data_IF_183009358176
#
_entry.id   IF_183009358176
#
_cell.length_a   1.000
_cell.length_b   1.000
_cell.length_c   1.000
_cell.angle_alpha   90.00
_cell.angle_beta   90.00
_cell.angle_gamma   90.00
#
_symmetry.space_group_name_H-M   'P 1'
#
loop_
_entity.id
_entity.type
_entity.pdbx_description
1 polymer ?
#
# COMPACT_ATOMS: atom_id res chain seq x y z
N UNK A 1 20.93 1.98 -4.60
CA UNK A 1 19.70 3.55 -4.65
C UNK A 1 18.90 2.56 -5.14
N UNK A 2 17.48 3.14 -4.75
CA UNK A 2 16.02 2.45 -5.53
C UNK A 2 15.66 3.23 -6.59
N UNK A 3 15.59 2.82 -7.99
CA UNK A 3 15.14 3.82 -9.11
C UNK A 3 13.92 2.94 -9.91
N UNK A 4 13.11 3.65 -10.21
CA UNK A 4 11.76 3.45 -10.79
C UNK A 4 11.40 4.69 -11.88
N UNK A 5 11.21 4.07 -13.42
CA UNK A 5 11.63 4.87 -14.13
C UNK A 5 9.61 5.87 -14.34
N UNK A 6 9.07 4.90 -14.08
CA UNK A 6 7.72 5.30 -13.89
C UNK A 6 6.99 5.26 -12.74
N UNK A 7 5.89 5.89 -12.38
CA UNK A 7 4.99 5.67 -10.94
C UNK A 7 4.55 4.04 -10.75
N UNK A 8 5.00 3.89 -9.34
CA UNK A 8 4.72 2.31 -9.65
C UNK A 8 3.47 2.44 -8.64
N UNK A 9 2.35 1.62 -8.17
CA UNK A 9 1.25 0.92 -8.06
C UNK A 9 2.03 0.00 -6.61
N UNK A 10 2.13 0.65 -5.52
CA UNK A 10 2.65 -0.02 -4.40
C UNK A 10 1.78 0.15 -3.12
N UNK A 11 1.30 -0.69 -2.81
CA UNK A 11 0.40 -0.43 -1.82
C UNK A 11 0.42 -1.06 -0.77
N UNK A 12 0.30 0.02 0.62
CA UNK A 12 0.15 -0.19 2.32
C UNK A 12 -1.12 -1.01 2.90
N UNK A 13 -0.80 -2.15 3.92
CA UNK A 13 -1.83 -2.20 4.50
C UNK A 13 -2.51 -0.96 5.73
N UNK A 14 -3.94 -1.58 5.67
CA UNK A 14 -3.92 -0.85 7.20
C UNK A 14 -3.07 -1.15 8.60
N UNK A 15 -2.94 -1.92 8.98
CA UNK A 15 -1.24 -1.88 10.20
C UNK A 15 -0.50 -1.12 9.86
N UNK A 16 0.14 -1.47 8.60
CA UNK A 16 1.38 -0.73 8.26
C UNK A 16 0.74 0.99 8.68
N UNK A 17 -0.74 1.96 8.10
CA UNK A 17 -1.13 3.03 8.27
C UNK A 17 -0.95 3.08 9.64
N UNK A 18 -1.22 2.43 10.28
CA UNK A 18 -1.79 2.55 11.95
C UNK A 18 -0.21 2.95 12.48
N UNK A 19 1.00 2.17 12.46
CA UNK A 19 2.41 2.44 12.54
C UNK A 19 2.74 3.57 12.32
N UNK A 20 2.57 3.44 11.15
CA UNK A 20 3.40 4.93 10.38
C UNK A 20 2.89 6.44 11.12
N UNK A 21 2.06 6.62 10.95
CA UNK A 21 1.19 8.02 11.14
C UNK A 21 0.43 7.35 12.66
N UNK A 22 0.80 6.89 13.71
CA UNK A 22 0.63 6.49 15.04
C UNK A 22 -0.94 7.00 15.15
N UNK A 23 -1.58 6.12 14.24
CA UNK A 23 -3.20 6.70 14.26
C UNK A 23 -4.34 5.55 15.73
N UNK A 24 -4.69 6.31 16.91
CA UNK A 24 -5.15 5.89 17.65
C UNK A 24 -7.06 5.47 17.05
N UNK A 25 -7.84 4.50 18.26
CA UNK A 25 -9.06 4.74 17.62
C UNK A 25 -9.93 5.56 17.25
N UNK A 26 -9.29 6.80 18.62
CA UNK A 26 -10.11 8.07 18.38
C UNK A 26 -9.87 8.75 17.24
N UNK A 27 -8.42 8.43 16.58
CA UNK A 27 -8.44 9.13 15.16
C UNK A 27 -9.20 9.03 14.12
N UNK A 28 -9.30 7.26 14.27
CA UNK A 28 -10.30 6.93 13.17
C UNK A 28 -11.80 6.98 13.01
N UNK A 29 -12.28 7.80 14.58
CA UNK A 29 -13.31 8.42 14.07
C UNK A 29 -13.51 9.76 13.16
N UNK A 30 -12.53 10.32 13.18
CA UNK A 30 -12.55 11.69 12.22
C UNK A 30 -12.55 10.94 10.71
N UNK A 31 -13.08 12.01 10.03
CA UNK A 31 -12.67 12.39 8.82
C UNK A 31 -11.57 12.19 8.18
N UNK A 32 -11.12 11.44 7.39
CA UNK A 32 -9.56 11.11 6.74
C UNK A 32 -9.47 11.24 5.34
N UNK A 33 -8.65 11.71 5.00
CA UNK A 33 -8.34 12.70 3.69
C UNK A 33 -6.84 11.73 3.81
N UNK A 34 -6.90 10.61 2.81
CA UNK A 34 -5.43 9.70 2.45
C UNK A 34 -5.63 10.26 1.17
N UNK A 35 -4.20 11.00 0.85
CA UNK A 35 -3.26 11.73 -0.73
C UNK A 35 -2.30 10.87 -0.79
N UNK A 36 -2.13 10.26 -1.88
CA UNK A 36 -1.21 9.77 -2.53
C UNK A 36 -1.50 8.28 -2.43
N UNK A 37 -2.52 7.67 -2.20
CA UNK A 37 -3.08 6.60 -1.14
C UNK A 37 -2.91 5.60 -2.04
N UNK A 38 -2.46 5.17 -3.54
CA UNK A 38 -1.82 4.20 -4.24
C UNK A 38 -3.30 3.17 -4.12
N UNK A 39 -2.82 1.76 -4.28
CA UNK A 39 -3.05 0.79 -4.23
C UNK A 39 -3.31 0.22 -2.93
N UNK A 40 -3.34 0.89 -1.60
CA UNK A 40 -3.24 0.71 -0.45
C UNK A 40 -4.90 0.28 0.63
N UNK A 41 -4.65 -0.95 1.18
CA UNK A 41 -5.73 -1.53 1.71
C UNK A 41 -6.40 -0.36 2.59
N UNK A 42 -5.99 0.56 3.06
CA UNK A 42 -6.39 1.39 4.56
C UNK A 42 -7.62 1.76 4.43
N UNK A 43 -8.21 2.49 3.57
CA UNK A 43 -9.76 2.81 3.20
C UNK A 43 -10.56 1.61 3.27
N UNK A 44 -10.27 0.67 2.47
CA UNK A 44 -11.08 -0.48 2.64
C UNK A 44 -11.51 -1.19 4.03
N UNK A 45 -10.58 -1.42 4.65
CA UNK A 45 -10.60 -1.36 6.01
C UNK A 45 -11.04 -0.85 7.09
N UNK A 46 -10.93 0.30 7.01
CA UNK A 46 -11.39 1.38 7.53
C UNK A 46 -12.42 1.81 7.54
N UNK A 47 -13.29 1.55 6.19
CA UNK A 47 -14.34 1.54 6.25
C UNK A 47 -15.30 0.88 6.88
N UNK A 48 -15.11 -0.61 6.25
CA UNK A 48 -15.53 -1.69 6.96
C UNK A 48 -15.74 -1.35 8.89
N UNK A 49 -14.77 -0.71 9.20
CA UNK A 49 -14.85 -0.58 10.93
C UNK A 49 -16.29 1.02 11.06
N UNK A 50 -16.24 1.67 10.26
CA UNK A 50 -17.03 2.46 10.41
C UNK A 50 -16.40 3.87 10.01
N UNK A 51 -15.03 3.97 9.75
CA UNK A 51 -14.08 5.12 9.62
C UNK A 51 -15.06 6.31 8.06
N UNK A 52 -14.43 7.06 7.81
CA UNK A 52 -14.88 7.75 6.90
C UNK A 52 -13.63 8.64 5.95
N UNK A 53 -13.61 8.17 5.26
CA UNK A 53 -11.94 7.83 4.58
C UNK A 53 -12.27 8.21 2.67
N UNK A 54 -11.54 9.55 2.58
CA UNK A 54 -11.89 9.67 1.32
C UNK A 54 -9.79 9.56 0.62
N UNK A 55 -10.25 8.85 0.11
CA UNK A 55 -8.76 8.09 -1.07
C UNK A 55 -8.69 9.15 -2.16
N UNK A 56 -7.27 9.64 -2.28
CA UNK A 56 -7.11 10.33 -4.03
C UNK A 56 -5.47 10.21 -4.32
N UNK A 57 -5.55 9.43 -5.48
CA UNK A 57 -4.30 9.13 -6.06
C UNK A 57 -4.48 9.31 -7.93
N UNK A 58 -3.53 9.89 -8.77
CA UNK A 58 -3.59 9.69 -10.22
C UNK A 58 -3.98 8.34 -10.52
N UNK A 59 -3.83 7.24 -9.77
CA UNK A 59 -4.15 5.51 -10.24
C UNK A 59 -5.30 5.64 -10.57
N UNK A 60 -6.21 6.43 -9.70
CA UNK A 60 -7.80 5.79 -9.93
C UNK A 60 -8.19 6.73 -11.02
N UNK A 61 -7.76 6.64 -11.76
CA UNK A 61 -8.49 7.13 -13.58
C UNK A 61 -8.32 5.83 -13.94
N UNK A 62 -7.98 4.94 -13.56
CA UNK A 62 -7.68 3.69 -14.18
C UNK A 62 -9.09 2.76 -13.73
N UNK A 63 -9.57 1.57 -14.31
CA UNK A 63 -10.28 0.65 -13.52
C UNK A 63 -9.41 -0.04 -12.73
N UNK A 64 -10.36 -1.01 -12.02
CA UNK A 64 -9.67 -2.26 -11.15
C UNK A 64 -8.57 -3.15 -12.01
N UNK A 65 -9.40 -3.70 -13.03
CA UNK A 65 -8.41 -4.42 -14.20
C UNK A 65 -7.39 -3.98 -14.79
N UNK A 66 -7.16 -2.64 -15.15
CA UNK A 66 -6.24 -2.05 -15.34
C UNK A 66 -5.11 -1.57 -14.31
N UNK A 67 -5.38 -1.45 -13.61
CA UNK A 67 -4.77 -1.56 -11.91
C UNK A 67 -3.83 -2.37 -11.82
N UNK A 68 -4.85 -3.74 -11.43
CA UNK A 68 -4.55 -5.30 -11.46
C UNK A 68 -3.39 -5.44 -12.11
N UNK A 69 -3.68 -5.48 -13.46
CA UNK A 69 -2.41 -5.85 -14.61
C UNK A 69 -1.19 -5.01 -14.29
N UNK A 70 -1.20 -3.45 -14.03
CA UNK A 70 -0.27 -2.97 -13.65
C UNK A 70 0.78 -3.66 -12.62
N UNK A 71 -0.33 -3.41 -11.21
CA UNK A 71 0.64 -4.32 -10.12
C UNK A 71 1.56 -5.60 -10.70
N UNK A 72 0.66 -6.56 -11.62
CA UNK A 72 1.47 -7.80 -12.05
C UNK A 72 2.23 -7.67 -12.66
N UNK A 73 2.17 -6.47 -13.61
CA UNK A 73 3.47 -6.21 -14.17
C UNK A 73 4.83 -5.75 -13.52
N UNK A 74 4.69 -5.36 -12.69
CA UNK A 74 5.57 -4.61 -11.72
C UNK A 74 6.31 -5.03 -10.49
N UNK A 75 5.60 -5.74 -9.98
CA UNK A 75 5.40 -6.42 -8.57
C UNK A 75 6.83 -7.07 -8.39
N UNK A 76 7.21 -8.32 -9.25
CA UNK A 76 8.68 -8.86 -9.24
C UNK A 76 9.42 -7.82 -9.53
N UNK A 77 9.61 -7.13 -10.62
CA UNK A 77 10.51 -6.05 -10.33
C UNK A 77 10.91 -5.37 -9.28
N UNK A 78 9.62 -4.62 -8.66
CA UNK A 78 9.91 -4.01 -7.01
C UNK A 78 10.40 -4.99 -6.06
N UNK A 79 9.96 -6.40 -6.05
CA UNK A 79 10.50 -6.98 -5.09
C UNK A 79 12.11 -7.24 -5.47
N UNK A 80 12.50 -7.21 -6.72
CA UNK A 80 13.55 -7.72 -7.09
C UNK A 80 14.97 -6.33 -6.81
N UNK A 81 14.35 -4.96 -6.94
CA UNK A 81 15.24 -3.88 -6.65
C UNK A 81 15.29 -3.99 -5.00
N UNK A 82 14.41 -4.52 -4.21
CA UNK A 82 14.12 -4.10 -2.89
C UNK A 82 15.10 -4.76 -2.28
N UNK A 83 15.65 -6.61 -2.87
CA UNK A 83 16.61 -7.53 -2.57
C UNK A 83 17.58 -7.07 -3.11
N UNK A 84 18.06 -6.24 -4.36
CA UNK A 84 19.13 -5.54 -4.17
C UNK A 84 19.31 -4.67 -3.62
N UNK A 85 18.97 -3.65 -2.53
CA UNK A 85 18.81 -2.69 -2.22
C UNK A 85 18.52 -2.72 -0.48
N UNK A 86 18.58 -4.84 -0.20
CA UNK A 86 17.92 -5.03 1.34
C UNK A 86 18.74 -4.13 2.41
N UNK A 87 19.82 -3.81 1.81
CA UNK A 87 20.74 -3.09 3.01
C UNK A 87 20.45 -1.65 3.47
N UNK A 88 19.50 -0.83 2.56
CA UNK A 88 19.00 0.48 2.95
C UNK A 88 17.73 0.30 3.31
N UNK A 89 17.11 -0.56 3.54
CA UNK A 89 15.93 -0.68 4.67
C UNK A 89 16.10 -1.22 6.22
N UNK A 90 15.37 -0.84 6.95
CA UNK A 90 15.21 -0.94 8.28
C UNK A 90 14.26 -2.21 8.60
N UNK A 91 14.79 -3.45 8.33
CA UNK A 91 13.46 -4.85 9.22
C UNK A 91 13.63 -4.51 10.73
N UNK A 92 12.41 -3.96 10.73
CA UNK A 92 11.34 -4.16 12.37
C UNK A 92 10.48 -5.05 12.08
N UNK A 93 9.40 -4.04 11.70
CA UNK A 93 8.21 -4.58 11.29
C UNK A 93 7.66 -5.50 10.60
N UNK A 94 8.74 -5.12 9.27
CA UNK A 94 8.57 -6.04 8.26
C UNK A 94 10.21 -7.32 8.27
N UNK A 95 9.85 -7.74 8.47
CA UNK A 95 11.53 -9.05 8.81
C UNK A 95 12.42 -9.10 7.64
N UNK A 96 11.86 -9.28 6.09
CA UNK A 96 12.68 -9.56 5.42
C UNK A 96 11.82 -9.46 4.19
N UNK A 97 12.54 -9.08 2.38
CA UNK A 97 11.99 -9.03 1.72
C UNK A 97 10.90 -9.67 1.24
N UNK A 98 10.91 -10.93 1.35
CA UNK A 98 10.15 -11.69 1.24
C UNK A 98 8.81 -11.72 1.78
N UNK A 99 9.06 -11.43 3.31
CA UNK A 99 7.82 -10.84 4.11
C UNK A 99 7.13 -9.32 3.55
N UNK A 100 7.89 -8.65 2.82
CA UNK A 100 7.41 -7.37 2.44
C UNK A 100 6.13 -7.62 1.19
N UNK A 101 6.71 -8.46 0.73
CA UNK A 101 6.42 -8.76 -0.56
C UNK A 101 4.62 -9.36 -0.60
N UNK A 102 5.15 -10.12 0.79
CA UNK A 102 3.58 -10.88 0.72
C UNK A 102 2.85 -9.60 1.37
N UNK A 103 3.15 -8.72 2.29
CA UNK A 103 2.23 -8.15 3.12
C UNK A 103 1.83 -7.06 1.88
N UNK A 104 2.72 -6.48 0.79
CA UNK A 104 2.29 -5.68 -0.05
C UNK A 104 1.22 -6.27 -0.90
N UNK A 105 1.25 -7.65 -1.38
CA UNK A 105 0.19 -8.08 -2.24
C UNK A 105 -1.14 -8.39 -1.40
N UNK A 106 -1.33 -8.80 -0.36
CA UNK A 106 -2.46 -8.85 0.57
C UNK A 106 -2.81 -7.62 0.75
N UNK A 107 -2.14 -6.21 0.58
CA UNK A 107 -3.05 -5.16 1.04
C UNK A 107 -3.27 -4.65 -0.55
N UNK A 108 -2.60 -4.59 -1.70
CA UNK A 108 -3.42 -4.74 -2.75
C UNK A 108 -4.33 -5.32 -2.95
N UNK A 109 -4.74 -6.45 -3.08
CA UNK A 109 -5.45 -7.49 -3.02
C UNK A 109 -6.95 -7.45 -2.29
N UNK A 110 -6.82 -7.09 -1.07
CA UNK A 110 -7.78 -6.25 -0.36
C UNK A 110 -8.27 -4.98 -1.31
N UNK A 111 -7.23 -3.89 -1.65
CA UNK A 111 -7.61 -2.84 -2.40
C UNK A 111 -8.74 -3.33 -3.75
N UNK A 112 -7.69 -4.10 -4.61
CA UNK A 112 -9.07 -4.47 -5.46
C UNK A 112 -10.14 -5.04 -5.27
N UNK A 113 -10.75 -5.98 -4.51
CA UNK A 113 -11.31 -6.38 -3.63
C UNK A 113 -12.51 -5.96 -3.59
N UNK A 114 -12.10 -4.22 -2.90
CA UNK A 114 -13.33 -3.31 -2.65
C UNK A 114 -14.09 -2.45 -3.43
#
# INVERSE_FOLDING_TARGET
MFTLDEVVPWGRSFDEYRLMFALSDVDLQHRIVDCGAGPAAFNARATRRGAHVISCDPLYQWDADDIQQRIAAIFDTVLAEARRNQEDFVWNAIASVDDLGAIRKAAMDEFLAD
#
